data_IF_705482075167
#
_entry.id   IF_705482075167
#
_cell.length_a   1.000
_cell.length_b   1.000
_cell.length_c   1.000
_cell.angle_alpha   90.00
_cell.angle_beta   90.00
_cell.angle_gamma   90.00
#
_symmetry.space_group_name_H-M   'P 1'
#
loop_
_entity.id
_entity.type
_entity.pdbx_description
1 polymer ?
#
# COMPACT_ATOMS: atom_id res chain seq x y z
N UNK A 1 -28.78 -1.88 7.80
CA UNK A 1 -27.61 -2.46 7.79
C UNK A 1 -26.36 -2.18 7.72
N UNK A 2 -25.94 -2.17 9.40
CA UNK A 2 -24.18 -1.03 9.48
C UNK A 2 -23.42 -1.48 8.64
N UNK A 3 -22.34 -0.76 8.11
CA UNK A 3 -21.40 -0.94 7.45
C UNK A 3 -20.41 -1.74 8.39
N UNK A 4 -20.51 -2.86 8.73
CA UNK A 4 -19.42 -3.80 9.67
C UNK A 4 -17.93 -3.21 8.85
N UNK A 5 -16.82 -3.38 9.32
CA UNK A 5 -15.45 -2.74 8.90
C UNK A 5 -14.43 -3.99 9.73
N UNK A 6 -13.97 -4.84 9.41
CA UNK A 6 -13.07 -5.68 9.50
C UNK A 6 -11.31 -5.20 9.86
N UNK A 7 -10.86 -5.15 10.45
CA UNK A 7 -9.56 -4.94 10.89
C UNK A 7 -8.74 -5.94 10.77
N UNK A 8 -7.14 -5.92 9.81
CA UNK A 8 -6.36 -7.04 10.05
C UNK A 8 -5.34 -5.84 10.47
N UNK A 9 -4.41 -7.06 11.51
CA UNK A 9 -3.42 -6.31 12.44
C UNK A 9 -2.22 -7.41 11.72
N UNK A 10 -1.33 -6.60 10.92
CA UNK A 10 -0.05 -7.43 9.94
C UNK A 10 1.20 -7.49 10.58
N UNK A 11 1.47 -6.55 11.66
CA UNK A 11 2.62 -6.23 12.32
C UNK A 11 3.49 -5.53 10.79
N UNK A 12 4.87 -6.05 11.10
CA UNK A 12 6.23 -5.38 9.58
C UNK A 12 5.69 -6.20 8.79
N UNK A 13 5.40 -5.61 7.51
CA UNK A 13 5.32 -6.71 6.47
C UNK A 13 6.57 -6.00 5.65
N UNK A 14 6.91 -6.27 4.04
CA UNK A 14 7.09 -5.74 2.87
C UNK A 14 6.62 -5.36 2.14
N UNK A 15 6.49 -3.93 1.86
CA UNK A 15 6.08 -3.27 0.80
C UNK A 15 5.34 -3.17 0.04
N UNK A 16 5.59 -3.87 -1.16
CA UNK A 16 5.45 -4.29 -2.67
C UNK A 16 4.51 -5.31 -2.94
N UNK A 17 4.70 -6.55 -1.77
CA UNK A 17 3.48 -7.65 -1.26
C UNK A 17 2.62 -7.21 -0.84
N UNK A 18 2.67 -6.65 0.01
CA UNK A 18 1.40 -6.51 0.31
C UNK A 18 0.35 -5.18 -0.17
N UNK A 19 0.73 -4.44 -0.89
CA UNK A 19 0.12 -3.69 -1.61
C UNK A 19 -0.37 -4.55 -2.69
N UNK A 20 0.38 -5.04 -3.44
CA UNK A 20 -0.47 -6.19 -4.64
C UNK A 20 -1.47 -7.21 -3.87
N UNK A 21 -1.17 -7.66 -2.36
CA UNK A 21 -2.49 -7.95 -2.08
C UNK A 21 -3.74 -7.35 -1.38
N UNK A 22 -3.69 -6.09 -1.36
CA UNK A 22 -4.69 -4.99 -1.36
C UNK A 22 -5.54 -4.42 -2.61
N UNK A 23 -4.59 -4.75 -3.69
CA UNK A 23 -4.76 -4.66 -5.20
C UNK A 23 -6.13 -6.06 -5.25
N UNK A 24 -5.29 -7.14 -5.53
CA UNK A 24 -5.95 -8.15 -5.53
C UNK A 24 -6.95 -8.31 -4.36
N UNK A 25 -7.07 -8.57 -3.37
CA UNK A 25 -8.10 -7.99 -2.44
C UNK A 25 -9.53 -7.38 -3.23
N UNK A 26 -9.35 -6.13 -3.10
CA UNK A 26 -10.36 -5.19 -4.12
C UNK A 26 -10.53 -5.49 -5.44
N UNK A 27 -9.78 -6.60 -6.10
CA UNK A 27 -10.55 -6.80 -7.47
C UNK A 27 -10.89 -8.43 -7.33
N UNK A 28 -10.90 -9.36 -6.35
CA UNK A 28 -11.46 -10.32 -6.40
C UNK A 28 -12.61 -10.45 -5.29
N UNK A 29 -12.79 -9.21 -4.73
CA UNK A 29 -14.03 -9.20 -3.70
C UNK A 29 -15.58 -9.30 -4.36
N UNK A 30 -16.20 -9.66 -3.96
CA UNK A 30 -17.62 -9.24 -4.30
C UNK A 30 -18.53 -8.87 -3.08
N UNK A 31 -19.83 -8.59 -3.32
CA UNK A 31 -20.95 -8.35 -2.41
C UNK A 31 -20.92 -8.60 -1.24
N UNK A 32 -20.44 -10.24 -0.70
CA UNK A 32 -20.49 -11.16 0.27
C UNK A 32 -19.02 -10.43 1.28
N UNK A 33 -18.15 -10.24 0.81
CA UNK A 33 -16.64 -9.99 1.63
C UNK A 33 -17.12 -8.26 2.27
N UNK A 34 -16.91 -8.78 3.40
CA UNK A 34 -16.43 -6.80 4.31
C UNK A 34 -15.40 -6.19 3.70
N UNK A 35 -15.78 -5.07 4.11
CA UNK A 35 -14.73 -4.16 4.35
C UNK A 35 -13.49 -4.55 4.74
N UNK A 36 -12.21 -4.02 4.69
CA UNK A 36 -11.51 -4.47 5.67
C UNK A 36 -10.25 -3.21 6.10
N UNK A 37 -10.14 -2.38 7.43
CA UNK A 37 -8.73 -1.80 7.19
C UNK A 37 -7.83 -2.79 7.73
N UNK A 38 -6.32 -2.24 6.90
CA UNK A 38 -4.90 -3.10 7.69
C UNK A 38 -4.18 -2.24 7.80
N UNK A 39 -3.79 -2.90 9.49
CA UNK A 39 -3.30 -2.14 10.25
C UNK A 39 -1.63 -2.60 10.11
N UNK A 40 -0.54 -2.01 10.20
CA UNK A 40 0.80 -2.54 9.43
C UNK A 40 1.81 -1.21 9.50
N UNK A 41 3.49 -2.29 9.66
CA UNK A 41 4.15 -1.23 9.42
C UNK A 41 4.87 -1.90 8.06
N UNK A 42 6.16 -0.95 7.14
CA UNK A 42 6.93 -1.39 6.84
C UNK A 42 8.13 -1.54 6.72
N UNK A 43 9.40 -2.17 6.28
CA UNK A 43 10.78 -2.05 6.87
C UNK A 43 11.04 -0.75 5.80
N UNK A 44 12.10 0.35 5.61
CA UNK A 44 12.24 1.41 4.96
C UNK A 44 12.03 1.40 3.48
N UNK A 45 11.23 2.20 2.83
CA UNK A 45 10.81 2.29 2.06
C UNK A 45 10.67 3.41 1.42
N UNK A 46 10.64 4.24 0.15
CA UNK A 46 10.06 5.24 -0.06
C UNK A 46 9.39 4.91 -1.62
N UNK A 47 7.69 5.73 -1.30
CA UNK A 47 6.92 5.27 -2.56
C UNK A 47 6.78 6.82 -3.26
N UNK A 48 6.73 5.90 -4.57
CA UNK A 48 6.41 7.39 -5.25
C UNK A 48 5.22 7.26 -6.05
N UNK A 49 4.48 8.45 -5.73
CA UNK A 49 2.77 8.08 -6.37
C UNK A 49 2.97 8.96 -7.35
N UNK A 50 2.02 8.94 -8.27
CA UNK A 50 1.51 8.66 -9.58
C UNK A 50 2.03 10.75 -10.49
N UNK A 51 2.02 11.30 -8.95
CA UNK A 51 2.42 13.34 -9.50
C UNK A 51 4.34 12.94 -9.36
N UNK A 52 4.63 11.97 -8.61
CA UNK A 52 6.12 11.85 -8.34
C UNK A 52 7.12 12.04 -9.96
N UNK A 53 7.86 12.32 -9.63
CA UNK A 53 9.31 12.32 -10.86
C UNK A 53 10.11 11.34 -9.75
N UNK A 54 11.11 10.55 -11.02
CA UNK A 54 12.16 10.23 -10.36
C UNK A 54 13.20 11.02 -10.01
N UNK A 55 13.07 12.39 -10.78
CA UNK A 55 13.75 13.26 -9.89
C UNK A 55 13.59 14.17 -8.55
N UNK A 56 12.44 14.05 -7.92
CA UNK A 56 12.35 13.93 -6.43
C UNK A 56 12.90 13.29 -5.68
N UNK A 57 13.42 12.07 -5.51
CA UNK A 57 14.08 11.21 -4.60
C UNK A 57 15.50 11.89 -4.83
N UNK A 58 16.00 12.50 -3.97
CA UNK A 58 17.61 12.56 -3.61
C UNK A 58 18.47 11.99 -3.10
N UNK A 59 19.21 11.20 -3.48
CA UNK A 59 20.34 10.10 -2.98
C UNK A 59 19.56 9.08 -1.73
N UNK A 60 18.58 8.09 -2.08
CA UNK A 60 18.10 7.01 -1.64
C UNK A 60 19.00 6.04 -1.06
N UNK A 61 20.41 6.31 -1.33
CA UNK A 61 20.68 5.16 -0.56
C UNK A 61 20.72 3.36 -0.81
N UNK A 62 21.03 2.74 0.33
CA UNK A 62 20.48 1.60 0.05
C UNK A 62 18.95 1.20 0.49
N UNK A 63 18.13 2.45 0.09
CA UNK A 63 16.80 2.48 0.83
C UNK A 63 15.66 2.10 -0.97
N UNK A 64 14.97 0.83 -0.81
CA UNK A 64 14.26 1.05 -2.16
C UNK A 64 13.04 1.69 -2.27
N UNK A 65 13.26 2.40 -3.98
CA UNK A 65 12.16 3.13 -4.42
C UNK A 65 11.05 2.54 -4.86
N UNK A 66 10.21 2.36 -4.64
CA UNK A 66 9.05 1.58 -5.39
C UNK A 66 7.83 2.78 -6.41
N UNK A 67 7.77 2.33 -7.44
CA UNK A 67 6.32 3.32 -8.23
C UNK A 67 5.30 2.65 -8.11
N UNK A 68 4.24 3.48 -7.57
CA UNK A 68 2.96 3.04 -6.89
C UNK A 68 1.79 4.06 -7.84
N UNK A 69 0.52 3.23 -7.61
CA UNK A 69 -0.44 3.90 -8.19
C UNK A 69 -1.60 4.80 -7.12
N UNK A 70 -0.64 5.02 -6.25
CA UNK A 70 -1.77 6.31 -5.50
C UNK A 70 -1.55 7.44 -6.24
N UNK A 71 -2.54 8.74 -5.34
CA UNK A 71 -1.90 9.83 -5.72
C UNK A 71 -0.78 10.29 -4.98
N UNK A 72 -0.37 12.08 -5.18
CA UNK A 72 0.57 12.08 -4.82
C UNK A 72 1.62 12.09 -5.01
N UNK A 73 3.14 12.93 -4.67
CA UNK A 73 4.64 12.69 -5.25
C UNK A 73 5.04 11.54 -4.76
N UNK A 74 6.34 11.67 -4.10
CA UNK A 74 7.45 11.01 -2.98
C UNK A 74 6.73 11.15 -1.96
#
# INVERSE_FOLDING_TARGET
>A
MGLELGFRELGEVPYEPTWHAMQRFVAERDKSVMDEAWLLQHPAVFTQGQAGKAEHVLFPGDIPVIQVDRGGQV
#
